data_IF_775567455831
#
_entry.id   IF_775567455831
#
_cell.length_a   1.000
_cell.length_b   1.000
_cell.length_c   1.000
_cell.angle_alpha   90.00
_cell.angle_beta   90.00
_cell.angle_gamma   90.00
#
_symmetry.space_group_name_H-M   'P 1'
#
loop_
_entity.id
_entity.type
_entity.pdbx_description
1 polymer ?
#
# COMPACT_ATOMS: atom_id res chain seq x y z
N UNK A 1 -17.96 12.64 16.70
CA UNK A 1 -17.65 12.09 15.73
C UNK A 1 -16.06 11.81 15.58
N UNK A 2 -15.91 10.64 16.43
CA UNK A 2 -14.52 10.53 16.16
C UNK A 2 -13.33 10.67 15.15
N UNK A 3 -12.62 11.69 14.80
CA UNK A 3 -11.55 12.12 13.68
C UNK A 3 -10.80 10.92 13.86
N UNK A 4 -11.25 9.54 12.61
CA UNK A 4 -10.21 8.90 12.30
C UNK A 4 -9.40 9.24 11.90
N UNK A 5 -8.08 9.53 12.49
CA UNK A 5 -6.43 9.75 11.71
C UNK A 5 -6.12 9.37 10.73
N UNK A 6 -6.57 9.64 9.53
CA UNK A 6 -6.42 9.29 8.14
C UNK A 6 -4.75 8.42 8.40
N UNK A 7 -5.30 7.33 7.74
CA UNK A 7 -4.47 6.02 8.06
C UNK A 7 -3.50 6.57 7.32
N UNK A 8 -2.01 6.87 7.57
CA UNK A 8 -0.94 7.67 6.65
C UNK A 8 -0.13 6.53 5.82
N UNK A 9 0.03 7.06 4.68
CA UNK A 9 0.93 5.58 3.81
C UNK A 9 1.70 4.72 5.24
N UNK A 10 2.44 5.57 5.86
CA UNK A 10 3.26 4.41 6.80
C UNK A 10 2.37 3.18 7.38
N UNK A 11 1.58 4.04 8.42
CA UNK A 11 0.60 2.87 8.72
C UNK A 11 0.08 2.10 8.29
N UNK A 12 -0.41 2.22 6.66
CA UNK A 12 -1.02 1.13 6.02
C UNK A 12 0.01 0.02 5.87
N UNK A 13 1.22 0.77 5.61
CA UNK A 13 2.24 -0.39 5.04
C UNK A 13 2.92 -1.08 6.13
N UNK A 14 3.08 -0.71 7.26
CA UNK A 14 3.26 -1.65 8.70
C UNK A 14 1.72 -2.74 8.38
N UNK A 15 0.66 -2.48 8.58
CA UNK A 15 0.07 -3.41 8.80
C UNK A 15 0.01 -4.42 7.56
N UNK A 16 0.03 -3.74 6.43
CA UNK A 16 0.36 -4.89 5.14
C UNK A 16 1.55 -5.70 5.86
N UNK A 17 2.50 -5.20 5.73
CA UNK A 17 3.70 -6.50 6.81
C UNK A 17 3.46 -6.77 7.65
N UNK A 18 2.42 -6.67 8.31
CA UNK A 18 2.25 -7.71 9.88
C UNK A 18 1.37 -8.47 8.85
N UNK A 19 0.39 -8.37 8.29
CA UNK A 19 -0.31 -9.07 7.29
C UNK A 19 0.09 -10.61 6.24
N UNK A 20 0.88 -9.77 5.97
CA UNK A 20 1.39 -10.78 4.49
C UNK A 20 2.86 -11.25 4.80
N UNK A 21 3.76 -12.19 4.67
CA UNK A 21 4.66 -12.50 5.05
C UNK A 21 5.26 -13.37 3.99
N UNK A 22 6.24 -13.22 2.67
CA UNK A 22 6.44 -11.77 2.73
C UNK A 22 5.76 -10.72 2.02
N UNK A 23 5.79 -10.03 2.20
CA UNK A 23 5.00 -8.79 1.75
C UNK A 23 5.86 -8.39 0.39
N UNK A 24 4.71 -8.64 -0.77
CA UNK A 24 5.25 -8.04 -2.21
C UNK A 24 4.49 -6.51 -2.54
N UNK A 25 6.66 -5.92 -2.50
CA UNK A 25 5.93 -4.83 -3.00
C UNK A 25 6.95 -4.38 -4.73
N UNK A 26 5.81 -3.78 -5.47
CA UNK A 26 6.13 -3.94 -6.73
C UNK A 26 6.72 -2.52 -7.22
N UNK A 27 8.26 -2.25 -8.20
CA UNK A 27 8.24 -1.09 -8.58
C UNK A 27 7.26 -0.36 -9.21
N UNK A 28 7.49 0.77 -8.91
CA UNK A 28 6.56 1.67 -9.94
C UNK A 28 7.56 2.95 -10.65
N UNK A 29 7.84 2.85 -11.56
CA UNK A 29 8.76 4.23 -11.97
C UNK A 29 8.26 5.56 -12.47
N UNK A 30 6.46 5.35 -12.34
CA UNK A 30 5.90 6.37 -13.18
C UNK A 30 3.90 5.99 -12.21
N UNK A 31 3.44 7.16 -12.60
CA UNK A 31 2.04 6.97 -12.18
C UNK A 31 1.15 6.10 -13.00
N UNK A 32 1.53 5.88 -14.36
CA UNK A 32 0.41 4.38 -14.82
C UNK A 32 1.02 3.65 -13.96
N UNK A 33 2.18 2.76 -13.96
CA UNK A 33 2.48 2.04 -13.13
C UNK A 33 1.82 1.73 -11.83
N UNK A 34 2.37 2.75 -10.64
CA UNK A 34 1.33 3.05 -9.57
C UNK A 34 0.26 2.40 -9.69
N UNK A 35 -0.80 2.97 -10.68
CA UNK A 35 -2.18 3.16 -11.15
C UNK A 35 -2.41 1.08 -11.22
N UNK A 36 -1.81 1.26 -12.52
CA UNK A 36 -1.53 -0.84 -12.71
C UNK A 36 -1.44 -1.34 -11.56
N UNK A 37 -0.60 -1.32 -10.87
CA UNK A 37 -0.50 -2.19 -9.37
C UNK A 37 -1.36 -1.77 -8.62
N UNK A 38 -2.14 -0.96 -8.14
CA UNK A 38 -3.43 -0.53 -7.42
C UNK A 38 -4.02 -1.45 -7.93
N UNK A 39 -4.44 -1.87 -9.15
CA UNK A 39 -5.81 -2.27 -9.83
C UNK A 39 -5.58 -3.93 -9.93
N UNK A 40 -4.31 -4.08 -9.53
CA UNK A 40 -3.62 -5.36 -9.64
C UNK A 40 -3.92 -6.18 -8.31
N UNK A 41 -4.26 -5.04 -7.49
CA UNK A 41 -4.56 -5.65 -5.86
C UNK A 41 -3.40 -5.57 -5.30
N UNK A 42 -2.24 -4.51 -5.55
CA UNK A 42 -0.64 -4.74 -4.76
C UNK A 42 -1.02 -4.01 -3.64
N UNK A 43 -0.27 -4.40 -2.38
CA UNK A 43 -0.84 -3.77 -0.68
C UNK A 43 0.72 -2.52 -1.15
N UNK A 44 1.43 -2.86 -1.76
CA UNK A 44 2.88 -2.15 -1.80
C UNK A 44 3.11 -2.18 -3.41
N UNK A 45 3.63 -0.41 -3.31
CA UNK A 45 4.67 -0.01 -4.53
C UNK A 45 6.04 0.94 -4.37
#
# INVERSE_FOLDING_TARGET
>A
MTNAASQSAGAAFRAAVAEEKPLQVVGAINANHALLAKHAGFKAI
#
